data_IF_575293839751
#
_entry.id   IF_575293839751
#
_cell.length_a   1.000
_cell.length_b   1.000
_cell.length_c   1.000
_cell.angle_alpha   90.00
_cell.angle_beta   90.00
_cell.angle_gamma   90.00
#
_symmetry.space_group_name_H-M   'P 1'
#
loop_
_entity.id
_entity.type
_entity.pdbx_description
1 polymer ?
#
# COMPACT_ATOMS: atom_id res chain seq x y z
N UNK A 1 -16.16 -46.12 -9.12
CA UNK A 1 -14.99 -45.89 -9.29
C UNK A 1 -14.83 -44.54 -9.26
N UNK A 2 -14.40 -44.15 -7.97
CA UNK A 2 -14.27 -42.37 -8.16
C UNK A 2 -12.68 -42.05 -7.95
N UNK A 3 -12.38 -41.42 -9.26
CA UNK A 3 -11.37 -41.17 -9.76
C UNK A 3 -11.19 -39.22 -9.25
N UNK A 4 -11.09 -39.19 -7.88
CA UNK A 4 -10.46 -38.05 -7.37
C UNK A 4 -8.53 -37.60 -8.22
N UNK A 5 -8.67 -36.72 -9.10
CA UNK A 5 -7.39 -36.76 -9.42
C UNK A 5 -6.91 -35.65 -8.30
N UNK A 6 -5.53 -35.95 -8.43
CA UNK A 6 -5.01 -34.61 -7.23
C UNK A 6 -4.97 -33.76 -8.11
N UNK A 7 -5.76 -32.28 -7.19
CA UNK A 7 -5.07 -31.00 -8.57
C UNK A 7 -3.83 -31.09 -8.15
N UNK A 8 -2.97 -31.07 -8.86
CA UNK A 8 -1.57 -30.74 -8.93
C UNK A 8 -2.08 -29.05 -8.86
N UNK A 9 -1.71 -28.23 -8.11
CA UNK A 9 -1.86 -26.33 -8.03
C UNK A 9 -0.98 -26.36 -9.25
N UNK A 10 -1.05 -25.85 -10.46
CA UNK A 10 -0.82 -25.03 -11.34
C UNK A 10 0.21 -24.33 -10.48
N UNK A 11 2.24 -24.37 -11.17
CA UNK A 11 3.12 -23.29 -10.56
C UNK A 11 2.46 -22.10 -11.27
N UNK A 12 2.85 -21.02 -10.39
CA UNK A 12 2.49 -19.67 -11.04
C UNK A 12 3.12 -19.36 -12.59
N UNK A 13 4.48 -20.17 -12.88
CA UNK A 13 5.07 -20.31 -14.08
C UNK A 13 4.13 -20.89 -15.02
N UNK A 14 3.48 -21.90 -14.76
CA UNK A 14 2.38 -22.47 -15.88
C UNK A 14 1.05 -21.80 -16.04
N UNK A 15 0.69 -21.08 -14.87
CA UNK A 15 -0.14 -20.13 -15.16
C UNK A 15 -0.30 -18.90 -15.86
N UNK A 16 1.34 -18.57 -15.73
CA UNK A 16 1.88 -17.56 -16.68
C UNK A 16 1.79 -17.64 -18.50
N UNK A 17 2.28 -19.33 -18.42
CA UNK A 17 2.18 -19.70 -19.91
C UNK A 17 0.93 -20.16 -20.45
N UNK A 18 -0.12 -20.51 -19.74
CA UNK A 18 -1.40 -20.88 -20.25
C UNK A 18 -2.09 -19.23 -20.47
N UNK A 19 -1.89 -18.36 -18.98
CA UNK A 19 -2.72 -17.29 -19.15
C UNK A 19 -2.09 -16.49 -21.03
N UNK A 20 -0.86 -16.32 -20.71
CA UNK A 20 -0.30 -16.05 -22.48
C UNK A 20 -0.74 -16.13 -23.46
N UNK A 21 -1.28 -17.82 -23.40
CA UNK A 21 -2.06 -18.45 -24.57
C UNK A 21 -3.78 -17.71 -24.78
N UNK A 22 -3.79 -16.78 -23.74
CA UNK A 22 -5.76 -15.97 -23.76
C UNK A 22 -6.13 -17.09 -22.85
N UNK A 23 -5.60 -18.31 -21.68
CA UNK A 23 -6.62 -18.44 -21.27
C UNK A 23 -6.85 -17.92 -19.85
N UNK A 24 -8.47 -17.64 -19.55
CA UNK A 24 -8.86 -16.46 -18.62
C UNK A 24 -8.81 -17.24 -17.62
N UNK A 25 -8.96 -18.10 -17.45
CA UNK A 25 -9.16 -19.25 -16.28
C UNK A 25 -7.66 -19.31 -15.28
N UNK A 26 -6.19 -19.61 -16.44
CA UNK A 26 -5.18 -19.93 -15.42
C UNK A 26 -4.98 -18.03 -15.18
N UNK A 27 -5.47 -17.02 -16.15
CA UNK A 27 -4.91 -15.63 -15.66
C UNK A 27 -5.77 -15.26 -14.52
N UNK A 28 -6.87 -15.64 -14.13
CA UNK A 28 -7.87 -15.48 -12.82
C UNK A 28 -6.93 -16.03 -11.28
N UNK A 29 -6.71 -17.06 -12.14
CA UNK A 29 -6.09 -17.85 -11.02
C UNK A 29 -4.71 -17.45 -10.68
N UNK A 30 -3.67 -16.75 -11.87
CA UNK A 30 -2.76 -16.22 -11.22
C UNK A 30 -2.94 -14.50 -10.74
N UNK A 31 -4.30 -14.44 -10.48
CA UNK A 31 -3.87 -12.72 -10.14
C UNK A 31 -4.92 -12.86 -9.00
N UNK A 32 -5.77 -14.04 -8.60
CA UNK A 32 -6.30 -14.35 -7.23
C UNK A 32 -5.41 -14.13 -6.07
N UNK A 33 -4.63 -14.52 -5.58
CA UNK A 33 -3.57 -14.52 -4.24
C UNK A 33 -2.85 -13.04 -4.26
N UNK A 34 -2.94 -12.01 -5.30
CA UNK A 34 -3.07 -10.65 -5.05
C UNK A 34 -3.70 -9.98 -5.13
N UNK A 35 -5.19 -10.01 -5.34
CA UNK A 35 -6.41 -9.24 -4.89
C UNK A 35 -6.44 -7.88 -3.85
N UNK A 36 -6.14 -8.89 -2.63
CA UNK A 36 -6.11 -7.84 -1.72
C UNK A 36 -5.04 -6.77 -1.90
N UNK A 37 -3.86 -7.52 -1.94
CA UNK A 37 -2.76 -6.74 -2.17
C UNK A 37 -2.86 -5.52 -3.04
N UNK A 38 -3.63 -5.93 -4.56
CA UNK A 38 -3.92 -4.81 -5.08
C UNK A 38 -4.74 -3.59 -4.71
N UNK A 39 -5.85 -3.78 -4.15
CA UNK A 39 -6.75 -2.94 -3.21
C UNK A 39 -5.84 -2.63 -2.17
N UNK A 40 -5.55 -3.12 -1.53
CA UNK A 40 -4.66 -2.32 -0.42
C UNK A 40 -3.60 -1.04 -0.96
N UNK A 41 -3.20 -0.99 -2.05
CA UNK A 41 -2.47 -0.59 -2.96
C UNK A 41 -2.97 0.52 -3.80
N UNK A 42 -4.00 0.30 -4.19
CA UNK A 42 -5.19 1.26 -4.85
C UNK A 42 -5.65 2.54 -3.63
N UNK A 43 -6.47 1.47 -2.44
CA UNK A 43 -6.94 2.64 -1.51
C UNK A 43 -6.28 3.74 -0.89
N UNK A 44 -4.95 2.44 -0.37
CA UNK A 44 -3.92 3.38 0.15
C UNK A 44 -3.30 4.98 -0.54
N UNK A 45 -3.59 4.95 -1.53
CA UNK A 45 -3.52 6.13 -2.83
C UNK A 45 -4.38 6.80 -2.31
N UNK A 46 -5.52 6.45 -3.06
CA UNK A 46 -6.92 6.74 -2.98
C UNK A 46 -7.51 7.78 -2.23
N UNK A 47 -7.36 6.95 -0.71
CA UNK A 47 -8.02 7.17 0.20
C UNK A 47 -9.83 6.98 0.09
N UNK A 48 -10.97 6.36 -1.06
CA UNK A 48 -11.97 5.87 -1.16
C UNK A 48 -11.92 4.95 -2.12
N UNK A 49 -13.13 4.21 -1.30
CA UNK A 49 -13.11 2.52 -1.49
C UNK A 49 -13.25 2.30 -2.96
N UNK A 50 -14.89 3.17 -3.48
CA UNK A 50 -15.14 3.01 -5.01
C UNK A 50 -14.07 3.44 -6.19
N UNK A 51 -13.31 4.59 -6.06
CA UNK A 51 -12.07 4.88 -7.01
C UNK A 51 -10.90 3.87 -6.81
N UNK A 52 -10.88 3.63 -5.52
CA UNK A 52 -9.60 2.24 -5.44
C UNK A 52 -9.60 0.75 -6.22
N UNK A 53 -11.40 0.69 -5.92
CA UNK A 53 -12.06 -0.67 -6.55
C UNK A 53 -11.76 -0.52 -8.36
N UNK A 54 -12.16 1.06 -9.15
CA UNK A 54 -11.62 1.00 -9.83
C UNK A 54 -10.90 0.93 -10.16
N UNK A 55 -9.90 1.79 -9.89
CA UNK A 55 -8.54 1.74 -10.25
C UNK A 55 -7.58 -0.03 -10.01
N UNK A 56 -8.05 -0.86 -9.28
CA UNK A 56 -7.44 -2.04 -9.05
C UNK A 56 -8.64 -2.69 -10.23
N UNK A 57 -9.62 -2.84 -10.53
CA UNK A 57 -10.34 -3.38 -12.12
C UNK A 57 -9.61 -2.99 -13.49
N UNK A 58 -9.29 -1.73 -12.79
CA UNK A 58 -8.15 -1.28 -14.20
C UNK A 58 -7.21 -1.96 -14.24
N UNK A 59 -6.39 -1.63 -12.94
CA UNK A 59 -4.94 -2.28 -13.33
C UNK A 59 -4.62 -3.93 -13.23
N UNK A 60 -6.26 -4.44 -13.17
CA UNK A 60 -6.13 -5.93 -13.74
C UNK A 60 -6.22 -5.90 -14.83
N UNK A 61 -7.10 -5.47 -15.65
CA UNK A 61 -7.13 -5.38 -16.91
C UNK A 61 -6.05 -5.32 -17.80
N UNK A 62 -5.27 -4.29 -17.33
CA UNK A 62 -4.61 -3.69 -17.77
C UNK A 62 -3.28 -4.54 -17.62
N UNK A 63 -3.10 -5.54 -16.86
CA UNK A 63 -2.33 -6.70 -16.78
C UNK A 63 -2.43 -7.46 -17.72
N UNK A 64 -3.90 -8.06 -17.93
CA UNK A 64 -4.35 -8.94 -18.73
C UNK A 64 -4.09 -8.47 -20.35
N UNK A 65 -4.12 -7.71 -21.09
CA UNK A 65 -3.76 -6.67 -22.13
C UNK A 65 -2.49 -6.66 -22.26
N UNK A 66 -1.47 -6.57 -21.38
CA UNK A 66 0.02 -6.45 -21.03
C UNK A 66 1.04 -7.88 -20.72
N UNK A 67 -0.32 -8.51 -20.69
CA UNK A 67 0.58 -10.05 -20.19
C UNK A 67 1.67 -10.53 -20.93
N UNK A 68 1.51 -10.39 -22.48
CA UNK A 68 2.30 -11.23 -23.18
C UNK A 68 3.72 -10.06 -23.32
N UNK A 69 4.29 -9.07 -22.78
CA UNK A 69 4.76 -8.19 -22.59
C UNK A 69 5.87 -8.49 -21.31
N UNK A 70 5.27 -9.22 -20.36
CA UNK A 70 5.80 -9.49 -18.76
C UNK A 70 7.29 -10.36 -19.17
N UNK A 71 8.11 -9.66 -19.01
CA UNK A 71 9.82 -9.93 -19.24
C UNK A 71 9.86 -11.05 -18.75
N UNK A 72 9.09 -11.26 -16.91
CA UNK A 72 10.00 -11.95 -15.93
C UNK A 72 11.10 -11.24 -15.11
N UNK A 73 11.30 -10.38 -15.47
CA UNK A 73 12.35 -9.53 -14.65
C UNK A 73 12.02 -9.35 -13.07
N UNK A 74 11.06 -9.52 -12.95
CA UNK A 74 10.35 -9.15 -11.20
C UNK A 74 9.07 -10.02 -11.52
N UNK A 75 9.31 -10.68 -9.67
CA UNK A 75 7.56 -11.41 -9.94
C UNK A 75 6.47 -11.02 -10.64
N UNK A 76 5.87 -11.68 -10.73
CA UNK A 76 4.34 -11.24 -11.39
C UNK A 76 3.87 -10.45 -10.47
N UNK A 77 3.58 -10.43 -9.41
CA UNK A 77 3.30 -9.73 -7.88
C UNK A 77 3.76 -8.55 -8.18
N UNK A 78 5.09 -8.09 -8.59
CA UNK A 78 5.49 -7.00 -7.80
C UNK A 78 5.33 -6.10 -9.06
N UNK A 79 5.28 -6.74 -10.58
CA UNK A 79 4.70 -6.17 -11.69
C UNK A 79 3.24 -5.87 -11.99
N UNK A 80 2.18 -6.54 -11.33
CA UNK A 80 1.02 -5.95 -11.26
C UNK A 80 0.73 -5.40 -10.23
N UNK A 81 1.19 -4.83 -9.00
CA UNK A 81 1.30 -4.16 -7.73
C UNK A 81 2.00 -2.18 -8.52
N UNK A 82 2.78 -2.33 -9.18
CA UNK A 82 3.43 -1.27 -10.25
C UNK A 82 2.35 -0.86 -10.66
N UNK A 83 1.91 -1.88 -11.65
CA UNK A 83 0.89 -1.53 -12.69
C UNK A 83 -0.64 -0.78 -11.36
N UNK A 84 -0.85 -1.24 -10.67
CA UNK A 84 -1.80 -0.61 -9.39
C UNK A 84 -1.87 0.78 -8.98
N UNK A 85 -0.23 0.82 -9.02
CA UNK A 85 0.09 2.04 -7.91
C UNK A 85 -0.03 3.02 -9.66
N UNK A 86 0.24 3.04 -10.71
CA UNK A 86 0.00 3.68 -11.76
C UNK A 86 -1.10 4.10 -11.74
N UNK A 87 -1.84 3.49 -12.11
CA UNK A 87 -3.81 3.62 -12.18
C UNK A 87 -4.02 4.40 -10.92
N UNK A 88 -4.14 4.27 -9.65
CA UNK A 88 -4.61 4.55 -8.84
C UNK A 88 -3.60 6.21 -8.46
N UNK A 89 -2.31 6.48 -9.05
CA UNK A 89 -1.69 8.11 -9.23
C UNK A 89 -2.34 8.57 -10.44
N UNK A 90 -2.74 7.91 -11.79
CA UNK A 90 -3.15 8.58 -12.41
C UNK A 90 -5.05 8.95 -12.34
N UNK A 91 -5.25 8.22 -11.56
CA UNK A 91 -7.08 8.34 -11.08
C UNK A 91 -6.67 9.65 -10.15
N UNK A 92 -5.42 9.56 -9.03
CA UNK A 92 -5.87 10.63 -8.36
C UNK A 92 -5.48 11.99 -8.93
N UNK A 93 -4.38 11.75 -10.26
CA UNK A 93 -3.92 13.42 -10.39
C UNK A 93 -5.28 13.64 -11.39
N UNK A 94 -5.98 12.67 -12.18
CA UNK A 94 -7.30 12.89 -12.90
C UNK A 94 -8.68 13.59 -12.01
N UNK A 95 -9.12 13.13 -10.57
CA UNK A 95 -9.86 13.71 -9.97
C UNK A 95 -9.30 14.86 -8.54
N UNK A 96 -7.89 14.72 -8.42
CA UNK A 96 -7.68 15.70 -7.67
C UNK A 96 -6.55 16.28 -8.14
N UNK A 97 -6.22 16.92 -9.21
CA UNK A 97 -4.67 18.31 -9.25
C UNK A 97 -4.44 18.65 -8.66
N UNK A 98 -4.56 19.28 -7.35
CA UNK A 98 -4.25 19.74 -6.34
C UNK A 98 -3.48 19.27 -5.60
N UNK A 99 -3.88 18.31 -5.38
CA UNK A 99 -3.29 17.15 -4.11
C UNK A 99 -2.13 16.63 -4.91
N UNK A 100 -2.39 16.31 -6.04
CA UNK A 100 -1.01 15.82 -7.01
C UNK A 100 -0.03 16.95 -7.01
N UNK A 101 -0.08 17.85 -7.66
CA UNK A 101 0.97 18.46 -7.90
C UNK A 101 1.61 19.23 -6.27
N UNK A 102 0.75 18.70 -5.17
CA UNK A 102 1.45 19.69 -3.75
C UNK A 102 2.57 17.94 -3.91
N UNK A 103 2.23 16.97 -4.37
CA UNK A 103 2.62 15.70 -4.12
C UNK A 103 4.32 15.64 -5.01
N UNK A 104 4.05 16.01 -6.16
CA UNK A 104 5.19 16.45 -6.77
C UNK A 104 6.32 17.23 -6.93
N UNK A 105 5.80 18.34 -6.19
CA UNK A 105 6.54 19.37 -5.51
C UNK A 105 7.38 18.29 -3.98
N UNK A 106 6.90 17.99 -3.50
CA UNK A 106 7.39 16.93 -2.21
C UNK A 106 8.33 16.14 -2.62
N UNK A 107 8.06 16.13 -3.72
CA UNK A 107 9.67 14.50 -4.33
C UNK A 107 10.47 15.24 -4.48
N UNK A 108 10.92 16.75 -5.03
CA UNK A 108 12.06 17.65 -5.02
C UNK A 108 12.32 18.27 -3.40
N UNK A 109 11.82 18.00 -2.23
CA UNK A 109 12.31 18.40 -1.18
C UNK A 109 12.56 17.31 -0.05
N UNK A 110 13.16 16.36 -0.65
CA UNK A 110 13.35 15.01 0.16
C UNK A 110 14.42 15.15 0.94
N UNK A 111 15.19 16.92 1.38
CA UNK A 111 16.31 16.70 2.69
C UNK A 111 15.87 17.60 3.82
N UNK A 112 14.25 17.55 3.93
CA UNK A 112 14.02 18.17 4.62
C UNK A 112 14.28 17.19 6.49
N UNK A 113 15.25 17.80 7.19
CA UNK A 113 15.49 16.97 8.56
C UNK A 113 13.87 16.97 9.64
N UNK A 114 13.51 15.73 9.07
CA UNK A 114 12.02 15.72 10.30
C UNK A 114 12.92 15.26 12.25
N UNK A 115 12.62 16.19 12.80
CA UNK A 115 12.82 16.16 13.83
C UNK A 115 11.58 15.52 14.94
N UNK A 116 11.99 14.18 15.44
CA UNK A 116 11.22 13.52 16.19
C UNK A 116 10.55 14.24 17.58
N UNK A 117 9.31 13.78 17.81
CA UNK A 117 9.08 14.77 19.36
C UNK A 117 9.68 14.10 20.05
N UNK A 118 10.32 14.08 21.69
CA UNK A 118 10.71 12.71 22.26
C UNK A 118 9.28 11.89 23.08
N UNK A 119 8.93 10.71 22.89
CA UNK A 119 7.68 10.34 23.62
C UNK A 119 8.62 8.77 24.51
N UNK A 120 7.62 9.05 26.11
CA UNK A 120 8.16 8.39 26.76
C UNK A 120 7.75 6.84 26.47
N UNK A 121 8.00 5.73 27.25
CA UNK A 121 8.40 4.53 27.28
C UNK A 121 7.02 3.89 27.20
N UNK A 122 6.93 2.47 25.87
CA UNK A 122 6.11 1.84 25.70
C UNK A 122 5.40 0.56 26.47
N UNK A 123 5.02 0.78 28.02
CA UNK A 123 4.85 -0.61 28.32
C UNK A 123 3.88 -0.86 28.95
N UNK A 124 2.54 -0.24 28.38
CA UNK A 124 1.06 -1.19 28.98
C UNK A 124 0.17 -1.06 27.61
N UNK A 125 0.38 -2.59 27.48
CA UNK A 125 -0.49 -3.06 26.67
C UNK A 125 -2.54 -3.23 27.20
N UNK A 126 -3.29 -2.57 26.50
CA UNK A 126 -4.28 -2.12 26.90
C UNK A 126 -5.71 -3.49 26.68
N UNK A 127 -6.60 -3.80 27.23
CA UNK A 127 -7.75 -4.92 27.49
C UNK A 127 -8.81 -4.67 25.86
N UNK A 128 -8.93 -6.16 25.90
CA UNK A 128 -8.97 -6.42 24.22
C UNK A 128 -9.65 -6.50 22.87
N UNK A 129 -11.22 -5.94 23.54
CA UNK A 129 -11.95 -5.84 22.23
C UNK A 129 -12.86 -4.42 21.98
N UNK A 130 -12.91 -3.40 22.42
CA UNK A 130 -13.23 -2.15 22.10
C UNK A 130 -11.82 -1.41 21.27
N UNK A 131 -10.98 -1.30 22.15
CA UNK A 131 -9.47 -1.06 22.17
C UNK A 131 -8.96 -1.59 20.44
N UNK A 132 -9.39 -2.39 20.11
CA UNK A 132 -8.80 -2.92 18.86
C UNK A 132 -9.83 -2.36 17.35
N UNK A 133 -10.66 -1.86 17.74
CA UNK A 133 -11.81 -1.47 16.45
C UNK A 133 -10.90 0.22 16.81
N UNK A 134 -10.91 0.81 18.19
CA UNK A 134 -10.44 2.35 18.27
C UNK A 134 -8.41 2.54 17.79
N UNK A 135 -7.96 1.06 17.92
CA UNK A 135 -6.63 1.33 17.38
C UNK A 135 -6.50 1.30 15.72
N UNK A 136 -7.79 -0.05 15.26
CA UNK A 136 -7.63 0.25 13.63
C UNK A 136 -8.02 1.69 13.05
N UNK A 137 -9.28 2.21 13.78
CA UNK A 137 -9.34 3.37 13.02
C UNK A 137 -8.46 4.48 13.58
N UNK A 138 -7.88 4.60 14.37
CA UNK A 138 -6.44 5.33 14.04
C UNK A 138 -5.44 4.97 13.78
N UNK A 139 -4.97 3.65 13.25
CA UNK A 139 -4.23 3.10 12.53
C UNK A 139 -4.35 3.53 11.12
N UNK A 140 -5.99 3.73 10.54
CA UNK A 140 -6.39 4.12 9.09
C UNK A 140 -6.40 6.05 8.84
N UNK A 141 -6.35 6.69 10.47
CA UNK A 141 -6.61 7.83 10.33
C UNK A 141 -4.88 8.32 10.04
N UNK A 142 -4.44 7.47 10.71
CA UNK A 142 -2.49 7.76 10.84
C UNK A 142 -2.06 7.89 9.22
N UNK A 143 -2.18 6.80 9.36
CA UNK A 143 -2.06 5.92 7.12
C UNK A 143 -2.45 7.11 6.68
N UNK A 144 -3.83 7.60 6.63
CA UNK A 144 -4.00 8.49 5.35
C UNK A 144 -4.24 9.65 5.92
N UNK A 145 -3.36 10.18 6.98
CA UNK A 145 -2.79 11.64 7.24
C UNK A 145 -1.11 11.48 6.78
N UNK A 146 -0.34 10.23 6.69
CA UNK A 146 1.25 10.49 5.65
C UNK A 146 0.24 11.41 4.49
N UNK A 147 2.04 12.00 3.86
CA UNK A 147 2.29 12.10 2.84
C UNK A 147 2.51 10.87 2.29
N UNK A 148 2.09 10.95 0.62
CA UNK A 148 2.07 10.19 -0.16
C UNK A 148 2.78 9.31 -0.61
N UNK A 149 4.11 10.13 -0.56
CA UNK A 149 5.48 9.08 -0.41
C UNK A 149 6.27 8.43 0.32
N UNK A 150 5.45 8.70 2.21
CA UNK A 150 5.62 7.70 2.71
C UNK A 150 4.91 6.94 3.00
N UNK A 151 3.50 7.16 2.70
CA UNK A 151 2.10 5.87 2.75
C UNK A 151 2.49 4.85 1.90
N UNK A 152 2.70 5.29 0.31
CA UNK A 152 3.22 4.14 -0.33
C UNK A 152 4.22 3.53 0.00
N UNK A 153 5.33 3.68 0.72
CA UNK A 153 6.54 3.10 1.16
C UNK A 153 6.03 2.29 2.08
N UNK A 154 5.74 2.33 3.39
CA UNK A 154 5.06 2.08 4.70
C UNK A 154 4.04 1.15 3.97
N UNK A 155 2.98 1.03 3.20
CA UNK A 155 1.96 -0.02 2.84
C UNK A 155 2.92 -1.11 2.28
N UNK A 156 3.75 -0.59 1.40
CA UNK A 156 4.81 -1.96 0.72
C UNK A 156 5.20 -2.53 1.38
N UNK A 157 5.87 -2.12 2.15
CA UNK A 157 7.20 -2.74 3.24
C UNK A 157 6.28 -3.31 4.59
N UNK A 158 5.54 -2.65 5.21
CA UNK A 158 4.78 -2.67 6.59
C UNK A 158 3.84 -3.73 6.22
N UNK A 159 2.77 -3.29 5.41
CA UNK A 159 1.47 -4.41 5.20
C UNK A 159 1.78 -5.33 4.04
N UNK A 160 2.30 -4.75 3.22
CA UNK A 160 2.77 -6.19 2.23
C UNK A 160 3.74 -6.85 2.23
N UNK A 161 4.67 -7.10 2.96
CA UNK A 161 5.67 -7.16 3.25
C UNK A 161 6.74 -7.69 1.76
N UNK A 162 6.81 -6.46 1.48
CA UNK A 162 7.89 -6.51 0.06
C UNK A 162 9.37 -6.35 0.42
N UNK A 163 10.04 -6.73 0.05
CA UNK A 163 11.59 -6.18 0.21
C UNK A 163 11.63 -4.76 -0.38
N UNK A 164 13.00 -4.43 0.16
CA UNK A 164 13.01 -3.16 -0.40
C UNK A 164 13.63 -2.81 -1.96
N UNK A 165 13.69 -3.96 -2.41
CA UNK A 165 14.40 -4.46 -3.88
C UNK A 165 13.48 -3.97 -4.46
N UNK A 166 12.23 -4.74 -4.34
CA UNK A 166 10.60 -5.02 -4.93
C UNK A 166 9.98 -3.41 -4.35
N UNK A 167 9.91 -3.13 -3.64
CA UNK A 167 9.43 -1.92 -2.87
C UNK A 167 9.77 -0.47 -3.94
N UNK A 168 11.09 -0.39 -4.26
CA UNK A 168 12.24 0.13 -4.38
C UNK A 168 11.55 0.33 -6.50
N UNK A 169 11.52 -0.84 -7.16
CA UNK A 169 11.40 -1.32 -8.04
C UNK A 169 9.66 -0.57 -8.76
N UNK A 170 8.71 -1.10 -7.25
CA UNK A 170 7.55 -0.93 -7.83
C UNK A 170 7.50 0.74 -7.83
N UNK A 171 8.09 1.85 -7.01
CA UNK A 171 7.69 3.00 -6.73
C UNK A 171 8.98 3.63 -7.96
N UNK A 172 9.37 3.40 -8.30
CA UNK A 172 10.58 3.87 -9.09
C UNK A 172 11.83 4.85 -8.68
N UNK A 173 11.77 4.42 -7.43
CA UNK A 173 13.15 5.39 -6.95
C UNK A 173 14.11 4.18 -6.33
N UNK A 174 15.08 5.10 -5.85
CA UNK A 174 16.57 4.39 -4.98
C UNK A 174 16.46 3.12 -4.14
N UNK A 175 16.85 2.66 -3.58
CA UNK A 175 17.08 1.83 -2.74
C UNK A 175 16.97 2.37 -1.16
N UNK A 176 18.43 3.82 -1.49
CA UNK A 176 18.72 4.54 -0.15
C UNK A 176 17.30 5.35 0.08
N UNK A 177 16.52 5.73 -1.27
CA UNK A 177 15.11 6.32 -0.58
C UNK A 177 14.21 6.02 -0.18
N UNK A 178 14.23 4.44 -0.28
CA UNK A 178 12.97 2.77 0.02
C UNK A 178 13.50 3.80 2.28
N UNK A 179 14.53 3.14 2.24
CA UNK A 179 14.78 3.07 3.63
C UNK A 179 14.59 4.79 4.29
N UNK A 180 15.22 5.92 3.43
CA UNK A 180 14.66 6.70 4.19
C UNK A 180 13.20 7.33 4.15
N UNK A 181 12.42 7.17 3.40
CA UNK A 181 11.03 7.36 3.44
C UNK A 181 10.29 6.51 4.71
N UNK A 182 10.57 5.32 4.23
CA UNK A 182 10.25 4.39 5.69
C UNK A 182 10.64 4.91 7.14
N UNK A 183 12.09 4.52 7.18
CA UNK A 183 12.07 5.83 8.53
C UNK A 183 11.06 6.78 9.06
N UNK A 184 11.27 7.64 8.39
CA UNK A 184 9.99 9.07 8.12
C UNK A 184 8.80 8.58 8.66
N UNK A 185 8.19 7.47 7.65
CA UNK A 185 7.28 7.52 7.31
C UNK A 185 7.04 6.61 9.41
N UNK A 186 7.28 5.89 9.68
CA UNK A 186 6.96 5.18 10.83
C UNK A 186 7.06 6.02 11.97
N UNK A 187 8.42 7.24 11.88
CA UNK A 187 8.27 8.36 12.96
C UNK A 187 6.89 8.90 12.97
N UNK A 188 6.82 9.39 11.97
CA UNK A 188 4.98 9.90 11.63
C UNK A 188 4.16 9.23 12.18
N UNK A 189 4.02 7.97 12.09
CA UNK A 189 2.63 6.74 12.49
C UNK A 189 3.00 6.84 14.02
N UNK A 190 4.51 6.87 14.46
CA UNK A 190 4.40 7.19 16.32
C UNK A 190 4.08 8.00 16.60
N UNK A 191 4.39 9.57 15.75
CA UNK A 191 3.69 10.60 16.71
C UNK A 191 2.44 10.64 16.60
N UNK A 192 1.51 10.12 15.61
CA UNK A 192 -0.24 10.38 15.43
C UNK A 192 -0.63 9.39 16.01
N UNK A 193 0.09 8.43 16.59
CA UNK A 193 -0.80 7.34 17.66
C UNK A 193 -0.17 7.27 19.40
N UNK A 194 0.62 8.56 19.63
CA UNK A 194 1.29 8.33 20.69
C UNK A 194 0.10 9.03 21.68
N UNK A 195 -0.70 9.85 21.48
CA UNK A 195 -1.60 10.72 22.37
C UNK A 195 -2.58 8.96 22.34
N UNK A 196 -2.63 8.06 21.83
CA UNK A 196 -3.70 7.27 22.53
C UNK A 196 -3.36 6.03 23.09
N UNK A 197 -1.95 6.08 23.22
CA UNK A 197 -1.46 5.26 24.21
C UNK A 197 -1.38 5.03 25.53
N UNK A 198 -1.37 6.10 25.87
CA UNK A 198 -1.37 6.71 27.07
C UNK A 198 -2.84 6.31 27.95
N UNK A 199 -3.61 5.87 27.08
CA UNK A 199 -5.50 5.61 27.42
C UNK A 199 -6.18 6.63 27.03
N UNK A 200 -5.67 7.43 26.09
CA UNK A 200 -6.27 8.59 26.10
C UNK A 200 -7.64 8.20 25.21
N UNK A 201 -7.85 7.28 23.96
CA UNK A 201 -8.31 6.50 23.30
C UNK A 201 -9.63 6.15 23.44
N UNK A 202 -10.13 6.44 24.80
CA UNK A 202 -11.42 6.45 25.43
C UNK A 202 -12.32 7.24 25.61
N UNK A 203 -12.26 9.00 25.57
CA UNK A 203 -12.49 9.92 25.48
C UNK A 203 -12.49 10.68 24.07
N UNK A 204 -14.09 10.16 23.46
CA UNK A 204 -14.57 10.45 22.16
C UNK A 204 -14.22 12.31 21.73
N UNK A 205 -13.44 12.63 21.86
CA UNK A 205 -13.09 13.88 21.55
C UNK A 205 -11.41 13.73 21.17
N UNK A 206 -10.43 13.34 20.81
CA UNK A 206 -9.24 13.90 19.83
C UNK A 206 -9.54 14.83 18.93
N UNK A 207 -9.36 16.17 19.35
CA UNK A 207 -9.43 17.18 18.63
C UNK A 207 -7.62 16.64 17.69
N UNK A 208 -7.99 16.14 16.37
CA UNK A 208 -6.78 15.94 15.82
C UNK A 208 -6.19 17.53 15.13
N UNK A 209 -5.07 17.91 16.05
CA UNK A 209 -4.78 19.01 15.33
C UNK A 209 -4.33 18.86 14.27
N UNK A 210 -4.80 19.76 13.24
CA UNK A 210 -4.26 20.01 11.77
C UNK A 210 -2.72 20.18 11.75
N UNK A 211 -2.28 18.81 11.50
CA UNK A 211 -0.86 19.26 11.41
C UNK A 211 -0.44 19.90 10.28
N UNK A 212 -0.22 21.13 10.67
CA UNK A 212 -0.13 22.15 9.52
C UNK A 212 0.87 21.69 8.65
N UNK A 213 1.06 21.18 7.18
CA UNK A 213 1.59 21.16 6.10
C UNK A 213 2.73 22.25 5.63
N UNK A 214 3.62 21.59 6.47
CA UNK A 214 5.08 23.02 6.37
C UNK A 214 5.21 23.12 4.89
#
# INVERSE_FOLDING_TARGET
MDTTRPHLEATEVDLLAQARQGDREAFYNLVCPYERAVYTAAVSILNNSADAEEAAQEAVLKAFIHLAGFRGEAKFGTWLIQITINEARLKLRKNRPHLYESIDKQRADDEGEYSPKDFADWREVPSETLQRRELREALKHAIAGLPLKYREVLILRDVQQRSIQETAQILGITPGSVKTRLSRARLQMRDALAPGIDGTWTTGKAEYKKVRPW
#
